data_IF_057563623646
#
_entry.id   IF_057563623646
#
_cell.length_a   1.000
_cell.length_b   1.000
_cell.length_c   1.000
_cell.angle_alpha   90.00
_cell.angle_beta   90.00
_cell.angle_gamma   90.00
#
_symmetry.space_group_name_H-M   'P 1'
#
loop_
_entity.id
_entity.type
_entity.pdbx_description
1 polymer ?
#
# COMPACT_ATOMS: atom_id res chain seq x y z
N UNK A 1 79.24 -42.69 11.04
CA UNK A 1 78.43 -42.40 10.56
C UNK A 1 77.18 -41.50 11.52
N UNK A 2 77.22 -40.43 10.84
CA UNK A 2 76.02 -39.67 11.69
C UNK A 2 74.97 -39.99 10.05
N UNK A 3 73.80 -39.76 11.03
CA UNK A 3 72.29 -40.27 10.84
C UNK A 3 71.96 -39.07 10.47
N UNK A 4 71.63 -38.01 9.31
CA UNK A 4 70.90 -36.72 9.06
C UNK A 4 69.34 -37.18 8.74
N UNK A 5 68.50 -37.24 9.59
CA UNK A 5 67.07 -37.00 9.40
C UNK A 5 66.74 -35.79 9.39
N UNK A 6 65.94 -36.01 7.63
CA UNK A 6 64.87 -34.66 7.21
C UNK A 6 63.48 -35.02 7.59
N UNK A 7 63.16 -33.54 8.16
CA UNK A 7 61.45 -33.71 8.57
C UNK A 7 60.95 -32.84 7.29
N UNK A 8 60.17 -33.75 6.43
CA UNK A 8 59.30 -33.21 6.28
C UNK A 8 58.01 -32.36 6.29
N UNK A 9 58.07 -31.46 6.52
CA UNK A 9 56.82 -29.93 6.53
C UNK A 9 55.98 -29.91 5.55
N UNK A 10 54.64 -30.88 5.67
CA UNK A 10 53.71 -30.64 4.92
C UNK A 10 53.02 -29.48 5.16
N UNK A 11 52.43 -28.19 4.45
CA UNK A 11 52.06 -26.64 4.55
C UNK A 11 50.85 -27.17 4.11
N UNK A 12 49.37 -27.33 4.98
CA UNK A 12 48.34 -27.56 4.42
C UNK A 12 47.76 -26.15 4.05
N UNK A 13 47.45 -25.81 2.95
CA UNK A 13 46.86 -24.33 2.30
C UNK A 13 45.71 -24.87 2.45
N UNK A 14 44.41 -24.07 3.32
CA UNK A 14 43.22 -24.05 2.93
C UNK A 14 42.75 -23.17 1.78
N UNK A 15 42.32 -23.60 1.31
CA UNK A 15 41.67 -22.50 -0.24
C UNK A 15 40.40 -22.85 0.88
N UNK A 16 39.94 -21.15 1.47
CA UNK A 16 38.73 -20.71 1.34
C UNK A 16 38.19 -20.58 -0.15
N UNK A 17 37.30 -21.34 -0.17
CA UNK A 17 36.30 -20.76 -1.45
C UNK A 17 35.64 -19.87 -0.77
N UNK A 18 35.21 -18.58 -1.73
CA UNK A 18 33.92 -17.34 -1.07
C UNK A 18 33.04 -17.94 -1.56
N UNK A 19 31.90 -18.50 -0.28
CA UNK A 19 30.42 -18.75 -0.35
C UNK A 19 29.93 -17.71 -1.25
N UNK A 20 29.67 -17.27 -2.52
CA UNK A 20 28.75 -17.06 -3.16
C UNK A 20 27.16 -16.75 -2.31
N UNK A 21 26.72 -16.22 -1.28
CA UNK A 21 25.71 -15.96 -1.14
C UNK A 21 25.05 -15.19 -2.27
N UNK A 22 24.34 -15.82 -2.93
CA UNK A 22 23.63 -15.56 -3.78
C UNK A 22 22.18 -14.54 -2.60
N UNK A 23 22.19 -12.59 -3.60
CA UNK A 23 21.37 -12.11 -2.88
C UNK A 23 20.26 -12.26 -3.08
N UNK A 24 19.28 -12.67 -1.55
CA UNK A 24 17.99 -13.46 -2.16
C UNK A 24 17.41 -11.28 -2.43
N UNK A 25 16.53 -11.63 -3.89
CA UNK A 25 16.48 -10.97 -3.79
C UNK A 25 15.02 -10.05 -2.79
N UNK A 26 15.47 -9.00 -2.46
CA UNK A 26 13.92 -8.19 -1.80
C UNK A 26 12.78 -8.33 -2.01
N UNK A 27 11.81 -8.80 -1.54
CA UNK A 27 10.36 -8.76 -1.60
C UNK A 27 9.85 -7.20 -1.89
N UNK A 28 8.75 -6.76 -2.69
CA UNK A 28 8.20 -6.10 -3.00
C UNK A 28 7.22 -5.84 -3.32
N UNK A 29 6.26 -4.94 -2.10
CA UNK A 29 4.96 -4.75 -1.98
C UNK A 29 4.49 -3.12 -2.20
N UNK A 30 4.00 -3.09 -3.69
CA UNK A 30 3.29 -1.96 -3.81
C UNK A 30 1.95 -1.49 -3.64
N UNK A 31 1.08 -0.72 -3.06
CA UNK A 31 -0.10 -0.07 -3.02
C UNK A 31 -0.41 0.92 -3.94
N UNK A 32 -1.65 0.98 -4.94
CA UNK A 32 -1.89 1.60 -5.43
C UNK A 32 -3.03 2.37 -5.11
N UNK A 33 -3.26 3.51 -5.16
CA UNK A 33 -4.45 4.37 -4.32
C UNK A 33 -4.71 5.40 -5.66
N UNK A 34 -5.76 5.95 -5.38
CA UNK A 34 -6.42 6.95 -6.17
C UNK A 34 -5.96 8.66 -5.03
N UNK A 35 -5.76 8.79 -3.93
CA UNK A 35 -5.51 10.23 -3.40
C UNK A 35 -4.43 9.48 -2.21
N UNK A 36 -4.27 10.34 -2.06
CA UNK A 36 -3.13 10.96 -0.94
C UNK A 36 -4.02 10.59 0.41
N UNK A 37 -3.75 9.94 1.66
CA UNK A 37 -4.46 9.24 2.77
C UNK A 37 -5.60 8.01 2.45
N UNK A 38 -5.27 6.96 1.20
CA UNK A 38 -5.92 6.18 1.23
C UNK A 38 -4.87 5.31 1.98
N UNK A 39 -3.74 4.86 1.91
CA UNK A 39 -2.96 4.08 2.76
C UNK A 39 -2.91 4.20 4.09
N UNK A 40 -3.95 4.98 4.79
CA UNK A 40 -4.24 5.03 5.86
C UNK A 40 -5.33 3.91 6.63
N UNK A 41 -5.96 3.31 5.60
CA UNK A 41 -6.67 2.08 5.51
C UNK A 41 -5.65 0.57 5.79
N UNK A 42 -4.28 0.91 5.47
CA UNK A 42 -3.74 -0.46 5.17
C UNK A 42 -2.37 0.20 6.04
N UNK A 43 -2.79 1.09 6.55
CA UNK A 43 -0.77 1.65 7.06
C UNK A 43 -0.08 0.96 8.17
N UNK A 44 -1.15 -0.05 9.03
CA UNK A 44 -0.02 -0.54 10.33
C UNK A 44 0.66 -2.19 9.26
N UNK A 45 0.22 -2.59 8.21
CA UNK A 45 0.65 -3.59 7.12
C UNK A 45 1.88 -3.21 6.28
N UNK A 46 1.39 -1.87 6.10
CA UNK A 46 3.10 -0.98 5.47
C UNK A 46 4.15 -0.90 5.85
N UNK A 47 3.78 -0.56 7.76
CA UNK A 47 4.92 -0.20 8.22
C UNK A 47 5.76 -1.43 8.60
N UNK A 48 4.36 -2.65 8.90
CA UNK A 48 4.87 -3.75 9.71
C UNK A 48 6.21 -4.38 7.86
N UNK A 49 5.71 -4.87 7.05
CA UNK A 49 6.57 -4.81 5.82
C UNK A 49 8.05 -4.31 5.63
N UNK A 50 7.53 -2.71 5.62
CA UNK A 50 8.79 -2.23 5.33
C UNK A 50 10.08 -2.47 6.90
N UNK A 51 9.58 -2.60 8.12
CA UNK A 51 10.08 -2.66 9.14
C UNK A 51 10.91 -4.11 9.26
N UNK A 52 10.41 -5.12 8.28
CA UNK A 52 10.73 -6.60 8.06
C UNK A 52 11.67 -6.77 6.98
N UNK A 53 11.93 -5.48 6.11
CA UNK A 53 13.03 -5.10 5.08
C UNK A 53 12.25 -5.30 3.80
N UNK A 54 11.48 -5.25 3.17
CA UNK A 54 10.72 -5.24 2.09
C UNK A 54 10.23 -4.35 1.43
N UNK A 55 10.47 -3.96 0.38
CA UNK A 55 10.18 -2.56 -0.46
C UNK A 55 9.11 -2.59 -1.18
N UNK A 56 8.33 -1.21 0.21
CA UNK A 56 7.73 -1.10 0.06
C UNK A 56 7.14 0.57 -0.64
N UNK A 57 6.25 0.22 -1.59
CA UNK A 57 6.14 1.91 -2.62
C UNK A 57 4.71 1.97 -2.08
N UNK A 58 4.16 3.47 -2.62
CA UNK A 58 2.89 4.00 -2.76
C UNK A 58 2.80 4.98 -4.38
N UNK A 59 1.66 4.25 -4.50
CA UNK A 59 1.57 5.10 -6.23
C UNK A 59 0.47 5.59 -5.77
N UNK A 60 0.28 7.03 -6.47
CA UNK A 60 -1.04 7.81 -5.98
C UNK A 60 -1.62 8.18 -7.31
N UNK A 61 -2.73 7.68 -7.97
CA UNK A 61 -2.55 8.60 -9.45
C UNK A 61 -3.33 10.06 -9.11
N UNK A 62 -3.69 10.50 -8.60
CA UNK A 62 -4.54 11.61 -8.64
C UNK A 62 -3.91 12.89 -7.74
N UNK A 63 -3.77 14.27 -8.59
CA UNK A 63 -3.24 15.32 -7.30
C UNK A 63 -3.60 15.75 -6.10
N UNK A 64 -4.61 15.24 -5.83
CA UNK A 64 -5.76 15.68 -4.52
C UNK A 64 -6.02 17.08 -4.59
N UNK A 65 -5.88 17.69 -5.70
CA UNK A 65 -6.59 19.54 -5.63
C UNK A 65 -8.11 19.33 -5.11
N UNK A 66 -9.31 18.38 -4.82
CA UNK A 66 -10.49 19.02 -4.51
C UNK A 66 -10.42 17.90 -2.89
N UNK A 67 -9.14 17.39 -2.18
CA UNK A 67 -9.11 17.14 -1.10
C UNK A 67 -9.08 18.37 -0.14
N UNK A 68 -9.75 18.92 0.17
CA UNK A 68 -9.82 19.98 1.51
C UNK A 68 -10.87 19.59 2.65
N UNK A 69 -11.12 18.97 3.02
CA UNK A 69 -11.77 18.54 4.13
C UNK A 69 -11.66 18.82 5.35
N UNK A 70 -10.48 19.50 5.94
CA UNK A 70 -9.93 19.91 7.12
C UNK A 70 -9.20 21.20 6.89
N UNK A 71 -9.19 22.19 5.96
CA UNK A 71 -8.83 23.10 6.20
C UNK A 71 -9.84 24.10 5.41
N UNK A 72 -9.17 25.66 5.14
CA UNK A 72 -9.92 26.95 4.87
C UNK A 72 -9.16 27.23 3.87
N UNK A 73 -8.22 26.26 2.97
CA UNK A 73 -7.43 26.77 1.78
C UNK A 73 -8.24 26.73 1.03
N UNK A 74 -8.77 27.13 -0.51
CA UNK A 74 -9.58 26.43 -1.07
C UNK A 74 -9.09 25.40 -2.22
N UNK A 75 -10.24 24.45 -2.79
CA UNK A 75 -10.04 23.31 -3.60
C UNK A 75 -8.98 24.20 -5.23
N UNK A 76 -8.15 23.07 -5.35
CA UNK A 76 -7.21 23.47 -6.69
C UNK A 76 -5.53 23.28 -6.32
N UNK A 77 -4.85 24.36 -6.72
CA UNK A 77 -3.30 24.03 -6.97
C UNK A 77 -2.62 24.00 -6.00
N UNK A 78 -2.93 24.71 -4.81
CA UNK A 78 -2.85 24.74 -3.53
C UNK A 78 -2.89 23.75 -2.51
N UNK A 79 -3.95 23.06 -2.59
CA UNK A 79 -4.22 22.19 -2.09
C UNK A 79 -3.33 20.50 -2.84
N UNK A 80 -3.34 20.70 -3.79
CA UNK A 80 -2.42 19.50 -4.74
C UNK A 80 -1.29 19.71 -4.09
N UNK A 81 -0.31 21.12 -4.02
CA UNK A 81 0.64 20.76 -3.65
C UNK A 81 0.93 20.56 -1.91
N UNK A 82 -0.10 21.27 -0.75
CA UNK A 82 -0.13 20.81 0.66
C UNK A 82 -0.14 18.88 0.55
N UNK A 83 -1.15 18.89 -0.50
CA UNK A 83 -1.38 16.81 -0.53
C UNK A 83 -0.37 15.82 -0.96
N UNK A 84 0.96 16.85 -2.00
CA UNK A 84 1.92 15.91 -1.64
C UNK A 84 2.80 16.08 -0.88
N UNK A 85 2.94 16.77 0.10
CA UNK A 85 3.91 17.08 1.23
C UNK A 85 3.38 15.80 2.31
N UNK A 86 1.63 15.91 2.13
CA UNK A 86 1.37 15.33 3.31
C UNK A 86 1.57 13.89 2.82
N UNK A 87 1.85 13.32 1.53
CA UNK A 87 1.92 12.05 1.32
C UNK A 87 3.08 11.70 2.02
N UNK A 88 4.61 12.71 1.63
CA UNK A 88 5.57 12.71 1.34
C UNK A 88 5.96 12.08 3.28
N UNK A 89 5.50 13.20 4.14
CA UNK A 89 5.21 12.85 5.47
C UNK A 89 4.75 11.28 6.17
N UNK A 90 3.62 10.88 5.33
CA UNK A 90 3.07 10.07 5.66
C UNK A 90 3.81 8.94 5.27
N UNK A 91 4.78 8.55 4.05
CA UNK A 91 5.50 7.55 3.55
C UNK A 91 6.43 7.50 4.92
N UNK A 92 7.42 8.70 4.76
CA UNK A 92 8.17 8.46 5.83
C UNK A 92 7.72 8.38 7.40
N UNK A 93 6.64 8.54 7.52
CA UNK A 93 6.00 7.84 8.96
C UNK A 93 5.51 6.49 9.03
N UNK A 94 5.23 5.62 7.70
CA UNK A 94 5.20 4.58 8.02
C UNK A 94 6.99 3.95 7.55
N UNK A 95 7.63 4.48 7.57
CA UNK A 95 8.98 3.87 6.79
C UNK A 95 9.16 3.21 5.86
N UNK A 96 8.43 3.99 4.65
CA UNK A 96 7.87 3.18 2.90
C UNK A 96 9.10 4.06 2.04
N UNK A 97 9.31 3.78 0.64
CA UNK A 97 9.83 4.59 0.24
C UNK A 97 8.62 6.10 -0.13
N UNK A 98 9.55 7.39 -0.31
CA UNK A 98 8.73 8.08 -1.10
C UNK A 98 7.20 7.72 -2.06
N UNK A 99 6.69 8.53 -2.50
CA UNK A 99 5.63 8.27 -2.99
C UNK A 99 5.26 8.45 -4.31
N UNK A 100 5.13 7.73 -4.79
CA UNK A 100 4.88 7.87 -6.91
C UNK A 100 3.81 8.42 -6.91
N UNK A 101 3.84 10.09 -7.55
CA UNK A 101 2.61 10.54 -7.76
C UNK A 101 2.28 10.96 -8.99
N UNK A 102 1.06 9.80 -9.81
CA UNK A 102 1.23 10.45 -11.07
C UNK A 102 0.37 11.51 -11.61
N UNK A 103 0.15 12.48 -11.12
CA UNK A 103 -0.63 13.91 -11.52
C UNK A 103 -1.76 13.80 -11.88
N UNK A 104 -2.77 13.01 -12.21
CA UNK A 104 -4.27 12.98 -12.71
C UNK A 104 -4.89 14.00 -11.66
N UNK A 105 -6.29 14.39 -12.63
CA UNK A 105 -6.98 15.24 -11.79
C UNK A 105 -7.55 14.61 -10.89
N UNK A 106 -7.83 15.34 -9.64
CA UNK A 106 -8.81 14.70 -8.55
C UNK A 106 -10.35 14.77 -9.00
N UNK A 107 -10.78 13.80 -8.14
CA UNK A 107 -12.27 13.55 -8.12
C UNK A 107 -13.21 13.47 -9.94
N UNK A 108 -12.21 13.07 -11.08
CA UNK A 108 -12.52 12.49 -12.52
C UNK A 108 -12.05 12.08 -13.21
N UNK A 109 -11.43 10.59 -12.51
CA UNK A 109 -10.40 9.86 -13.19
C UNK A 109 -11.88 8.77 -14.16
N UNK A 110 -12.77 8.62 -14.05
CA UNK A 110 -13.85 7.81 -14.73
C UNK A 110 -14.88 9.23 -15.49
N UNK A 111 -14.14 10.60 -15.10
CA UNK A 111 -15.02 11.62 -16.30
C UNK A 111 -14.63 10.98 -18.21
N UNK A 112 -15.44 10.06 -18.96
CA UNK A 112 -14.97 9.68 -20.07
C UNK A 112 -15.65 10.84 -21.03
N UNK A 113 -16.41 11.61 -20.56
CA UNK A 113 -16.59 12.84 -21.38
C UNK A 113 -16.15 13.91 -21.41
N UNK A 114 -15.54 13.89 -20.46
CA UNK A 114 -14.58 15.44 -20.47
C UNK A 114 -13.02 15.06 -21.23
N UNK A 115 -12.32 14.04 -20.92
CA UNK A 115 -11.31 13.37 -21.70
C UNK A 115 -11.51 11.48 -21.93
N UNK A 116 -11.91 10.89 -22.72
CA UNK A 116 -11.98 9.79 -23.11
C UNK A 116 -10.54 9.29 -23.21
N UNK A 117 -9.61 10.06 -23.31
CA UNK A 117 -8.09 9.30 -23.35
C UNK A 117 -7.96 9.08 -22.26
N UNK A 118 -8.07 10.07 -21.08
CA UNK A 118 -7.43 9.85 -19.18
C UNK A 118 -7.31 8.27 -18.88
N UNK A 119 -8.47 7.57 -19.16
CA UNK A 119 -8.43 6.41 -18.63
C UNK A 119 -7.27 5.24 -19.23
N UNK A 120 -6.73 5.87 -20.43
CA UNK A 120 -6.03 4.73 -21.00
C UNK A 120 -4.86 5.40 -21.00
N UNK A 121 -4.38 6.91 -20.47
CA UNK A 121 -2.89 7.26 -20.39
C UNK A 121 -2.53 7.06 -18.60
N UNK A 122 -4.08 7.03 -17.47
CA UNK A 122 -3.94 6.56 -16.70
C UNK A 122 -3.12 4.58 -16.60
N UNK A 123 -3.39 4.00 -17.14
CA UNK A 123 -3.41 2.55 -17.19
C UNK A 123 -2.31 2.44 -18.08
N UNK A 124 -1.73 3.07 -19.00
CA UNK A 124 0.02 2.97 -19.65
C UNK A 124 0.54 3.37 -18.23
N UNK A 125 0.61 4.91 -17.59
CA UNK A 125 1.21 5.06 -16.79
C UNK A 125 1.29 4.17 -15.62
N UNK A 126 0.22 3.68 -15.21
CA UNK A 126 0.72 2.69 -13.89
C UNK A 126 1.27 1.81 -14.29
N UNK A 127 0.75 0.95 -16.28
CA UNK A 127 1.70 -0.36 -16.19
C UNK A 127 2.94 0.65 -16.32
N UNK A 128 3.78 1.30 -16.37
CA UNK A 128 5.06 1.78 -16.19
C UNK A 128 5.54 1.50 -14.89
N UNK A 129 5.03 1.92 -14.20
CA UNK A 129 5.89 2.23 -12.91
C UNK A 129 5.80 1.03 -12.09
N UNK A 130 4.42 -0.02 -12.88
CA UNK A 130 4.20 -1.29 -11.70
C UNK A 130 5.53 -2.27 -12.96
N UNK A 131 5.84 -1.95 -14.15
CA UNK A 131 6.80 -2.49 -14.79
C UNK A 131 8.13 -2.59 -14.04
N UNK A 132 8.30 -1.48 -13.86
CA UNK A 132 9.84 -0.63 -13.24
C UNK A 132 10.03 -1.17 -12.14
N UNK A 133 8.73 -1.29 -10.71
CA UNK A 133 8.89 -2.01 -9.43
C UNK A 133 8.94 -2.91 -9.44
N UNK A 134 8.31 -3.87 -10.46
CA UNK A 134 7.99 -5.24 -10.48
C UNK A 134 7.25 -6.00 -9.25
N UNK A 135 6.37 -5.82 -8.45
CA UNK A 135 5.89 -6.15 -7.16
C UNK A 135 6.00 -7.35 -7.29
N UNK A 136 5.92 -7.84 -6.58
CA UNK A 136 5.71 -9.54 -5.62
C UNK A 136 4.22 -9.48 -5.05
N UNK A 137 4.13 -8.63 -4.75
CA UNK A 137 2.50 -8.09 -3.87
C UNK A 137 1.86 -6.75 -4.19
N UNK A 138 0.50 -6.50 -4.61
CA UNK A 138 -0.42 -5.18 -5.19
C UNK A 138 -1.49 -5.50 -4.07
N UNK A 139 -1.84 -4.28 -3.12
CA UNK A 139 -2.42 -3.53 -2.43
C UNK A 139 -3.50 -2.65 -3.08
N UNK A 140 -4.70 -2.68 -3.14
CA UNK A 140 -5.45 -1.47 -4.02
C UNK A 140 -6.93 -1.63 -3.46
N UNK A 141 -7.09 -0.65 -3.59
CA UNK A 141 -8.89 -0.89 -3.19
C UNK A 141 -9.86 -1.91 -4.07
N UNK A 142 -10.82 -2.58 -3.27
CA UNK A 142 -12.17 -3.41 -3.57
C UNK A 142 -12.91 -2.38 -4.64
N UNK A 143 -13.26 -3.61 -5.41
CA UNK A 143 -14.50 -2.94 -6.65
C UNK A 143 -15.34 -2.09 -5.24
N UNK A 144 -15.94 -1.93 -4.98
CA UNK A 144 -16.75 -0.91 -3.87
C UNK A 144 -16.13 0.15 -3.91
N UNK A 145 -15.01 0.56 -4.63
CA UNK A 145 -13.83 1.58 -3.69
C UNK A 145 -13.78 1.74 -2.53
N UNK A 146 -13.97 0.51 -1.41
CA UNK A 146 -13.85 0.94 0.02
C UNK A 146 -14.85 2.13 0.56
N UNK A 147 -15.13 3.27 0.30
CA UNK A 147 -15.96 4.18 0.93
C UNK A 147 -17.29 4.28 -0.61
N UNK A 148 -16.85 3.70 -1.56
CA UNK A 148 -17.99 3.93 -2.93
C UNK A 148 -17.30 5.31 -3.66
N UNK A 149 -16.07 6.02 -3.42
CA UNK A 149 -15.66 6.90 -4.06
C UNK A 149 -15.40 6.55 -5.91
N UNK A 150 -16.18 7.36 -6.62
CA UNK A 150 -15.81 7.04 -8.06
C UNK A 150 -14.17 6.50 -8.41
N UNK A 151 -13.27 7.56 -8.29
CA UNK A 151 -11.76 7.27 -8.38
C UNK A 151 -11.23 6.08 -7.81
N UNK A 152 -11.83 5.85 -6.54
CA UNK A 152 -11.26 4.35 -5.85
C UNK A 152 -11.74 3.07 -7.05
N UNK A 153 -12.98 3.39 -7.12
CA UNK A 153 -13.09 2.16 -8.04
C UNK A 153 -12.53 1.67 -9.64
N UNK A 154 -12.21 3.31 -10.24
CA UNK A 154 -11.43 3.37 -11.51
C UNK A 154 -9.80 2.64 -11.13
N UNK A 155 -9.55 2.90 -9.84
CA UNK A 155 -8.71 2.38 -9.68
C UNK A 155 -8.03 1.17 -9.12
N UNK A 156 -9.06 0.37 -8.75
CA UNK A 156 -9.54 -1.46 -8.75
C UNK A 156 -9.92 -1.57 -10.15
N UNK A 157 -10.46 -1.17 -10.91
CA UNK A 157 -10.99 -1.61 -12.00
C UNK A 157 -9.54 -1.61 -13.43
N UNK A 158 -9.18 -0.68 -13.62
CA UNK A 158 -7.62 -0.51 -13.93
C UNK A 158 -6.36 -1.06 -13.20
N UNK A 159 -6.11 -1.84 -12.38
CA UNK A 159 -5.30 -2.95 -10.96
C UNK A 159 -5.72 -3.76 -12.01
N UNK A 160 -7.27 -4.06 -11.75
CA UNK A 160 -8.17 -5.56 -11.90
C UNK A 160 -7.89 -6.14 -13.94
N UNK A 161 -7.99 -5.29 -14.47
CA UNK A 161 -7.48 -4.75 -16.05
C UNK A 161 -6.19 -4.90 -16.34
N UNK A 162 -5.31 -4.51 -15.40
CA UNK A 162 -3.72 -5.48 -15.44
C UNK A 162 -3.29 -6.42 -15.49
N UNK A 163 -3.83 -6.91 -14.70
CA UNK A 163 -3.66 -8.15 -13.68
C UNK A 163 -4.80 -9.03 -14.77
N UNK A 164 -5.71 -9.31 -15.29
CA UNK A 164 -6.28 -9.70 -16.17
C UNK A 164 -5.55 -10.16 -17.37
N UNK A 165 -5.31 -8.92 -18.03
CA UNK A 165 -4.49 -8.18 -18.97
C UNK A 165 -3.06 -10.08 -19.22
N UNK A 166 -2.55 -9.60 -17.70
CA UNK A 166 -1.20 -10.86 -17.52
C UNK A 166 0.43 -9.53 -18.07
N UNK A 167 -0.51 -8.25 -18.05
CA UNK A 167 0.18 -6.79 -17.95
C UNK A 167 1.94 -7.35 -17.50
N UNK A 168 3.13 -7.31 -18.07
CA UNK A 168 4.51 -7.28 -17.58
C UNK A 168 4.71 -6.12 -16.08
N UNK A 169 5.13 -6.89 -15.47
CA UNK A 169 5.73 -6.57 -14.33
C UNK A 169 4.34 -6.37 -13.14
N UNK A 170 3.44 -6.93 -14.03
CA UNK A 170 1.90 -6.64 -12.48
C UNK A 170 1.85 -8.01 -12.18
N UNK A 171 2.18 -8.20 -10.84
CA UNK A 171 1.97 -9.74 -9.92
C UNK A 171 0.44 -10.56 -9.89
N UNK A 172 0.26 -11.68 -9.58
CA UNK A 172 -1.09 -11.98 -9.61
C UNK A 172 -1.40 -12.21 -8.29
N UNK A 173 -0.52 -11.73 -7.08
CA UNK A 173 -0.79 -11.98 -5.78
C UNK A 173 -1.56 -10.16 -5.27
N UNK A 174 -3.18 -10.28 -5.70
CA UNK A 174 -3.24 -8.69 -5.31
C UNK A 174 -4.33 -9.06 -4.15
N UNK A 175 -4.22 -7.95 -3.15
CA UNK A 175 -5.40 -7.64 -2.37
C UNK A 175 -6.26 -6.60 -2.50
N UNK A 176 -7.25 -6.95 -2.12
CA UNK A 176 -8.44 -5.60 -1.82
C UNK A 176 -8.36 -5.11 -0.33
N UNK A 177 -8.26 -3.83 -0.46
CA UNK A 177 -8.35 -2.92 1.06
C UNK A 177 -9.41 -2.84 1.08
N UNK A 178 -10.64 -3.51 2.24
CA UNK A 178 -11.77 -2.64 2.32
C UNK A 178 -12.10 -2.40 3.51
N UNK A 179 -12.68 -0.88 3.86
CA UNK A 179 -13.02 -1.17 5.49
C UNK A 179 -14.22 -1.50 5.71
N UNK A 180 -14.23 -2.92 6.61
CA UNK A 180 -15.33 -3.37 7.04
C UNK A 180 -16.88 -2.54 7.92
N UNK A 181 -18.11 -3.00 7.96
CA UNK A 181 -18.96 -2.13 8.04
C UNK A 181 -19.16 -1.55 9.51
N UNK A 182 -18.52 -2.52 10.45
CA UNK A 182 -18.17 -1.90 12.01
C UNK A 182 -17.40 -0.45 11.68
N UNK A 183 -16.08 -0.65 10.87
CA UNK A 183 -15.43 0.50 10.89
C UNK A 183 -15.86 1.27 10.14
N UNK A 184 -16.04 1.73 8.98
CA UNK A 184 -17.48 2.79 8.52
C UNK A 184 -17.73 3.15 9.68
N UNK A 185 -19.13 2.35 10.80
CA UNK A 185 -19.78 3.51 11.59
C UNK A 185 -18.96 3.39 12.72
N UNK A 186 -18.08 2.96 13.08
CA UNK A 186 -17.20 3.71 14.32
C UNK A 186 -16.44 4.69 13.60
N UNK A 187 -16.33 4.48 12.29
CA UNK A 187 -15.42 6.57 12.12
C UNK A 187 -16.66 7.44 11.45
N UNK A 188 -17.59 7.26 11.26
CA UNK A 188 -18.94 8.04 11.01
C UNK A 188 -20.25 7.67 11.73
N UNK A 189 -20.74 7.40 12.81
CA UNK A 189 -21.55 6.90 13.46
C UNK A 189 -23.33 7.95 13.08
N UNK A 190 -22.99 9.01 12.04
CA UNK A 190 -24.16 9.69 11.69
C UNK A 190 -24.35 9.59 10.35
N UNK A 191 -23.63 8.23 9.42
CA UNK A 191 -23.70 8.05 7.99
C UNK A 191 -24.37 6.80 8.31
N UNK A 192 -25.63 7.00 8.47
CA UNK A 192 -26.73 5.23 7.70
C UNK A 192 -25.67 4.43 6.96
N UNK A 193 -25.89 3.12 7.04
CA UNK A 193 -24.71 2.21 6.22
C UNK A 193 -24.85 2.64 4.47
N UNK A 194 -23.88 2.77 4.12
CA UNK A 194 -23.24 3.29 2.90
C UNK A 194 -24.07 2.26 1.83
N UNK A 195 -24.63 3.53 1.15
CA UNK A 195 -25.90 2.78 -0.05
C UNK A 195 -24.56 1.67 -1.30
N UNK A 196 -23.82 1.41 -0.48
CA UNK A 196 -22.72 0.43 -1.16
C UNK A 196 -23.32 -0.90 -0.35
N UNK A 197 -22.84 -1.70 -1.27
CA UNK A 197 -22.85 -3.48 -1.10
C UNK A 197 -21.57 -3.59 0.00
N UNK A 198 -21.21 -4.04 0.61
CA UNK A 198 -20.19 -3.70 1.77
C UNK A 198 -19.80 -5.54 1.26
N UNK A 199 -18.42 -5.27 1.17
CA UNK A 199 -17.92 -6.95 0.51
C UNK A 199 -18.53 -7.99 1.53
N UNK A 200 -19.07 -9.45 1.05
CA UNK A 200 -19.33 -10.03 2.69
C UNK A 200 -17.68 -10.67 3.51
N UNK A 201 -17.54 -10.71 4.63
CA UNK A 201 -17.01 -11.39 5.60
C UNK A 201 -16.14 -12.38 5.04
N UNK A 202 -16.87 -13.70 4.40
CA UNK A 202 -16.14 -14.28 4.13
C UNK A 202 -14.93 -14.07 3.05
N UNK A 203 -15.06 -13.57 2.30
CA UNK A 203 -14.06 -12.79 1.20
C UNK A 203 -13.00 -12.25 1.77
N UNK A 204 -13.26 -11.75 3.00
CA UNK A 204 -11.83 -11.30 3.67
C UNK A 204 -10.82 -12.35 4.35
N UNK A 205 -10.06 -13.18 3.45
CA UNK A 205 -9.25 -14.83 3.83
C UNK A 205 -8.19 -14.30 4.21
N UNK A 206 -7.57 -13.09 3.94
CA UNK A 206 -6.06 -12.65 4.57
C UNK A 206 -6.45 -11.84 5.84
N UNK A 207 -5.48 -12.44 7.06
CA UNK A 207 -5.37 -11.48 8.24
C UNK A 207 -4.16 -11.14 8.56
N UNK A 208 -3.69 -10.22 8.37
CA UNK A 208 -2.67 -9.83 8.33
C UNK A 208 -2.12 -9.14 9.74
N UNK A 209 -1.27 -9.71 11.06
CA UNK A 209 -0.91 -9.28 12.14
C UNK A 209 0.13 -7.83 11.60
N UNK A 210 -0.12 -6.98 12.69
CA UNK A 210 1.04 -6.08 13.14
C UNK A 210 1.00 -6.00 14.83
N UNK A 211 2.16 -5.24 14.94
CA UNK A 211 2.42 -5.20 16.60
C UNK A 211 2.00 -3.69 16.44
N UNK A 212 2.19 -3.32 17.78
CA UNK A 212 1.71 -1.76 18.58
C UNK A 212 2.26 -1.12 17.67
N UNK A 213 3.69 -1.19 17.33
CA UNK A 213 4.74 0.01 17.32
C UNK A 213 4.44 -0.25 15.61
N UNK A 214 3.69 -1.18 14.88
CA UNK A 214 3.36 -0.87 13.15
C UNK A 214 1.91 0.27 13.46
N UNK A 215 1.06 0.31 14.14
CA UNK A 215 0.23 0.39 14.27
C UNK A 215 0.37 2.06 14.34
N UNK A 216 1.63 2.24 15.61
CA UNK A 216 1.81 3.37 15.69
C UNK A 216 2.05 4.56 14.59
N UNK A 217 3.13 3.49 13.97
CA UNK A 217 3.69 4.41 12.50
C UNK A 217 2.27 4.83 11.71
N UNK A 218 1.84 3.97 11.43
CA UNK A 218 0.34 4.20 10.85
C UNK A 218 -0.47 5.54 11.40
N UNK A 219 -0.34 5.23 12.97
CA UNK A 219 -0.93 6.77 13.38
C UNK A 219 -0.30 7.76 13.33
N UNK A 220 0.47 7.72 13.17
CA UNK A 220 1.59 9.16 12.94
C UNK A 220 1.55 9.67 11.26
N UNK A 221 1.50 8.29 10.38
CA UNK A 221 1.12 8.31 9.13
C UNK A 221 -0.40 9.59 9.08
N UNK A 222 -1.90 9.02 9.14
CA UNK A 222 -2.96 9.43 9.32
C UNK A 222 -2.35 10.86 9.67
N UNK A 223 -1.91 11.24 10.71
CA UNK A 223 -1.72 12.62 11.63
C UNK A 223 -1.06 13.26 10.88
N UNK A 224 -0.50 12.75 9.68
CA UNK A 224 0.22 13.97 8.27
C UNK A 224 -0.77 14.62 7.29
N UNK A 225 -2.04 13.68 7.34
CA UNK A 225 -2.87 14.27 6.53
C UNK A 225 -3.93 15.57 6.80
N UNK A 226 -2.99 17.06 7.55
CA UNK A 226 -3.69 17.75 7.92
C UNK A 226 -4.74 19.00 7.32
N UNK A 227 -4.72 18.46 5.91
CA UNK A 227 -5.93 18.58 5.24
C UNK A 227 -7.20 17.88 4.97
N UNK A 228 -6.97 16.75 5.44
CA UNK A 228 -8.38 15.60 5.43
C UNK A 228 -8.91 15.38 6.67
N UNK A 229 -8.03 15.12 7.86
CA UNK A 229 -8.34 15.13 9.58
C UNK A 229 -7.57 16.30 10.39
N UNK A 230 -8.80 16.70 11.19
CA UNK A 230 -7.76 17.34 12.59
C UNK A 230 -7.69 16.49 13.51
N UNK A 231 -6.52 16.86 14.56
CA UNK A 231 -6.14 15.70 15.83
C UNK A 231 -7.05 15.29 16.25
N UNK A 232 -8.33 15.29 16.71
CA UNK A 232 -8.83 15.00 17.21
C UNK A 232 -9.34 13.76 16.57
N UNK A 233 -10.28 14.15 15.39
CA UNK A 233 -10.12 12.70 14.08
C UNK A 233 -9.34 11.89 13.84
N UNK A 234 -8.10 12.32 14.12
CA UNK A 234 -6.64 11.18 13.96
C UNK A 234 -7.34 10.46 15.26
N UNK A 235 -7.15 10.77 16.50
CA UNK A 235 -7.60 9.99 17.95
C UNK A 235 -8.63 9.35 17.55
N UNK A 236 -9.30 9.54 17.41
CA UNK A 236 -10.78 9.25 17.46
C UNK A 236 -11.26 7.86 16.72
N UNK A 237 -10.39 8.26 15.42
CA UNK A 237 -10.30 6.96 14.25
C UNK A 237 -9.56 5.91 14.38
N UNK A 238 -7.87 6.19 14.61
CA UNK A 238 -7.22 5.53 15.00
C UNK A 238 -7.59 4.78 16.44
N UNK A 239 -8.46 4.94 17.53
CA UNK A 239 -9.00 4.15 18.93
C UNK A 239 -9.94 3.65 17.82
N UNK A 240 -10.61 3.63 16.94
CA UNK A 240 -11.87 2.83 16.67
C UNK A 240 -10.95 1.48 15.54
N UNK A 241 -10.24 1.66 14.96
CA UNK A 241 -9.45 1.04 14.09
C UNK A 241 -8.63 0.18 15.21
N UNK A 242 -8.54 0.69 16.38
CA UNK A 242 -7.52 -0.66 16.93
C UNK A 242 -9.06 -1.45 18.13
N UNK A 243 -9.96 -1.36 18.12
CA UNK A 243 -10.74 -1.79 18.48
C UNK A 243 -11.45 -2.69 17.86
N UNK A 244 -11.50 -2.80 16.40
CA UNK A 244 -12.08 -2.87 15.48
C UNK A 244 -10.84 -4.26 14.88
N UNK A 245 -9.74 -3.76 14.53
CA UNK A 245 -8.66 -4.67 13.88
C UNK A 245 -8.28 -5.51 15.12
N UNK A 246 -8.07 -4.95 16.40
CA UNK A 246 -7.24 -6.39 17.33
C UNK A 246 -5.95 -6.94 16.92
N UNK A 247 -4.95 -6.04 16.23
CA UNK A 247 -3.89 -6.71 15.85
C UNK A 247 -3.91 -7.31 14.86
N UNK A 248 -4.90 -7.50 13.93
CA UNK A 248 -4.77 -7.83 12.47
C UNK A 248 -5.98 -7.05 11.62
N UNK A 249 -5.33 -6.89 10.28
CA UNK A 249 -5.66 -5.82 9.32
C UNK A 249 -6.34 -7.07 8.37
N UNK A 250 -7.65 -7.65 7.81
CA UNK A 250 -8.42 -8.02 7.22
C UNK A 250 -7.89 -7.34 5.36
N UNK A 251 -7.95 -8.04 4.66
CA UNK A 251 -7.46 -8.01 3.08
C UNK A 251 -8.31 -9.07 2.20
N UNK A 252 -9.23 -8.62 1.10
CA UNK A 252 -9.86 -9.70 0.30
C UNK A 252 -8.74 -9.91 -1.02
N UNK A 253 -8.44 -11.08 -0.90
CA UNK A 253 -7.82 -11.59 -1.82
C UNK A 253 -8.25 -11.48 -3.49
N UNK A 254 -7.76 -10.91 -4.75
CA UNK A 254 -8.47 -10.03 -5.75
C UNK A 254 -8.89 -11.45 -6.75
N UNK A 255 -8.42 -12.87 -6.31
CA UNK A 255 -8.20 -14.37 -6.60
C UNK A 255 -8.49 -14.95 -5.41
N UNK A 256 -9.99 -15.72 -5.02
CA UNK A 256 -10.02 -16.11 -3.62
C UNK A 256 -8.92 -17.26 -3.23
N UNK A 257 -8.40 -17.52 -2.38
CA UNK A 257 -7.69 -18.52 -2.25
C UNK A 257 -7.52 -18.99 -0.69
N UNK A 258 -6.92 -19.91 -0.07
CA UNK A 258 -7.01 -20.45 1.43
C UNK A 258 -6.66 -18.97 2.12
N UNK A 259 -7.13 -19.42 3.64
CA UNK A 259 -7.23 -18.36 4.48
C UNK A 259 -5.23 -18.14 4.89
N UNK A 260 -5.00 -17.24 4.71
CA UNK A 260 -3.43 -16.40 4.73
C UNK A 260 -3.21 -15.26 6.11
N UNK A 261 -2.34 -15.89 6.48
CA UNK A 261 -1.65 -14.59 7.19
C UNK A 261 -0.28 -13.63 6.68
N UNK A 262 0.17 -14.32 5.61
CA UNK A 262 1.23 -13.50 4.93
C UNK A 262 0.86 -13.09 3.59
N UNK A 263 0.86 -11.78 3.05
CA UNK A 263 0.78 -11.71 2.19
C UNK A 263 2.17 -12.66 0.80
N UNK A 264 3.26 -12.50 1.41
CA UNK A 264 3.89 -13.46 0.32
C UNK A 264 4.12 -15.01 0.73
N UNK A 265 3.23 -15.27 0.92
CA UNK A 265 2.68 -17.24 1.07
C UNK A 265 1.84 -17.64 1.03
#
# INVERSE_FOLDING_TARGET
MRAVTYAVVVTLTFIHAPVLLGQVKAQTLVAVWAHADDETSVGPILARYAREGVQVYMVIATDGAQGAANTSVPRGPEIAKLRVEEAKCSAQALGIHPPILLGFPDGSLGNYNADPTLLLRLTQRLQEELQRLRPDVLITWGPDGGSGHPDHRIISGVVSQLVRAGAPGVPQRVFYSSIPAEGIRAMNPARDAPPFLIPQASLFTMRVPFSDADFEAARRSMACHKTQMSDEAVERVTKSMRDVLKGELPLSPMVPNAISSDLFR
#
